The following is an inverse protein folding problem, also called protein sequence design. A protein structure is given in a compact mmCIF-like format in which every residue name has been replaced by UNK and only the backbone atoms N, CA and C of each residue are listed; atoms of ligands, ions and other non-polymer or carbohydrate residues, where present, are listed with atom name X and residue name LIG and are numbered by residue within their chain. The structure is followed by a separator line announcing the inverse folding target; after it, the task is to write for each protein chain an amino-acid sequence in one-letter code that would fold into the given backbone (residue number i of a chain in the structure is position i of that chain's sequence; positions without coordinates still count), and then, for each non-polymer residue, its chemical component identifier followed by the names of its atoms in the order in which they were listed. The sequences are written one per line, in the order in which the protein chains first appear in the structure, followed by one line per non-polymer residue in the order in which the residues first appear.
data_IF_979046732363
#
_entry.id   IF_979046732363
#
_cell.length_a   1.000
_cell.length_b   1.000
_cell.length_c   1.000
_cell.angle_alpha   90.00
_cell.angle_beta   90.00
_cell.angle_gamma   90.00
#
_symmetry.space_group_name_H-M   'P 1'
#
loop_
_entity.id
_entity.type
_entity.pdbx_description
1 polymer ?
#
# COMPACT_ATOMS: atom_id res chain seq x y z
N UNK A 1 -18.16 -17.92 -3.73
CA UNK A 1 -18.74 -18.82 -4.35
C UNK A 1 -19.41 -20.19 -3.48
N UNK A 2 -20.82 -20.11 -3.51
CA UNK A 2 -21.30 -21.30 -2.51
C UNK A 2 -20.74 -22.42 -3.04
N UNK A 3 -20.71 -23.23 -2.21
CA UNK A 3 -19.79 -24.80 -2.39
C UNK A 3 -21.44 -25.62 -3.08
N UNK A 4 -22.95 -24.86 -3.06
CA UNK A 4 -23.71 -25.19 -3.74
C UNK A 4 -23.90 -25.81 -5.15
N UNK A 5 -23.68 -27.40 -5.25
CA UNK A 5 -24.04 -27.67 -6.76
C UNK A 5 -22.45 -27.60 -7.69
N UNK A 6 -21.70 -27.82 -7.19
CA UNK A 6 -20.36 -27.94 -8.69
C UNK A 6 -20.94 -29.71 -9.42
N UNK A 7 -22.20 -29.82 -9.48
CA UNK A 7 -22.30 -30.83 -9.98
C UNK A 7 -22.85 -30.34 -11.49
N UNK A 8 -22.23 -30.68 -12.81
CA UNK A 8 -22.76 -30.55 -14.01
C UNK A 8 -22.33 -29.19 -15.00
N UNK A 9 -20.74 -28.51 -14.01
CA UNK A 9 -20.01 -27.60 -14.14
C UNK A 9 -19.33 -28.46 -15.54
N UNK A 10 -18.46 -27.97 -16.50
CA UNK A 10 -17.78 -28.09 -17.23
C UNK A 10 -16.91 -27.80 -17.21
N UNK A 11 -15.98 -28.85 -16.53
CA UNK A 11 -14.89 -28.43 -15.55
C UNK A 11 -13.67 -28.92 -16.73
N UNK A 12 -12.49 -28.02 -16.71
CA UNK A 12 -11.56 -27.66 -17.48
C UNK A 12 -10.42 -28.37 -17.34
N UNK A 13 -9.63 -29.25 -17.77
CA UNK A 13 -8.38 -29.54 -17.08
C UNK A 13 -7.46 -27.97 -16.60
N UNK A 14 -6.93 -28.20 -15.34
CA UNK A 14 -5.93 -27.03 -14.90
C UNK A 14 -4.70 -27.01 -16.02
N UNK A 15 -4.11 -25.99 -16.19
CA UNK A 15 -2.65 -25.62 -16.44
C UNK A 15 -1.59 -26.11 -15.54
N UNK A 16 -0.93 -27.10 -15.21
CA UNK A 16 0.25 -27.11 -14.62
C UNK A 16 1.41 -25.82 -15.08
N UNK A 17 1.51 -24.91 -14.07
CA UNK A 17 2.47 -23.56 -14.23
C UNK A 17 3.58 -24.04 -13.61
N UNK A 18 4.95 -23.83 -14.31
CA UNK A 18 6.48 -24.45 -14.11
C UNK A 18 6.24 -23.02 -12.75
N UNK A 19 6.95 -23.67 -11.42
CA UNK A 19 6.83 -22.73 -10.32
C UNK A 19 8.32 -22.52 -10.52
N UNK A 20 8.85 -21.17 -10.05
CA UNK A 20 10.07 -20.87 -9.68
C UNK A 20 11.05 -22.07 -8.69
N UNK A 21 12.05 -22.33 -9.55
CA UNK A 21 12.97 -22.78 -8.61
C UNK A 21 13.71 -21.62 -7.69
N UNK A 22 12.94 -21.63 -6.86
CA UNK A 22 13.33 -20.43 -5.66
C UNK A 22 13.31 -21.13 -3.94
N UNK A 23 14.16 -20.73 -3.00
CA UNK A 23 14.11 -21.53 -1.61
C UNK A 23 12.80 -20.04 -1.25
N UNK A 24 11.85 -21.31 -0.65
CA UNK A 24 11.51 -20.02 0.43
C UNK A 24 12.42 -19.80 1.28
N UNK A 25 11.69 -17.97 1.94
CA UNK A 25 12.68 -17.60 3.06
C UNK A 25 11.94 -17.22 4.14
N UNK A 26 11.76 -16.69 5.16
CA UNK A 26 10.45 -15.83 6.08
C UNK A 26 10.95 -14.64 5.66
N UNK A 27 9.46 -14.13 5.52
CA UNK A 27 9.67 -12.26 5.65
C UNK A 27 10.58 -11.58 6.94
N UNK A 28 11.27 -10.67 6.58
CA UNK A 28 12.64 -10.34 7.37
C UNK A 28 12.00 -9.15 8.31
N UNK A 29 10.76 -8.66 8.19
CA UNK A 29 10.50 -7.35 9.10
C UNK A 29 8.61 -8.28 9.52
N UNK A 30 7.77 -7.24 10.24
CA UNK A 30 6.45 -7.47 10.34
C UNK A 30 5.65 -7.72 9.53
N UNK A 31 4.50 -8.71 9.85
CA UNK A 31 3.56 -8.57 8.72
C UNK A 31 2.21 -7.39 8.60
N UNK A 32 1.76 -7.19 7.79
CA UNK A 32 0.78 -6.47 7.80
C UNK A 32 -0.74 -6.87 8.82
N UNK A 33 -1.12 -6.08 9.39
CA UNK A 33 -2.11 -5.78 10.07
C UNK A 33 -3.16 -4.88 10.11
N UNK A 34 -4.48 -5.22 10.48
CA UNK A 34 -5.55 -4.46 10.72
C UNK A 34 -5.20 -3.64 11.96
N UNK A 35 -4.98 -2.64 12.03
CA UNK A 35 -5.14 -1.39 13.16
C UNK A 35 -6.24 -1.16 14.26
N UNK A 36 -7.33 -0.73 13.85
CA UNK A 36 -8.73 -0.04 13.66
C UNK A 36 -10.14 -0.60 12.38
N UNK A 37 -10.91 0.28 13.56
CA UNK A 37 -12.24 -0.47 12.55
C UNK A 37 -12.77 1.66 12.70
N UNK A 38 -13.25 2.07 11.43
CA UNK A 38 -13.96 3.18 11.21
C UNK A 38 -14.76 3.05 10.17
N UNK A 39 -15.94 3.92 10.65
CA UNK A 39 -16.98 3.97 9.81
C UNK A 39 -17.64 5.73 9.43
N UNK A 40 -17.95 5.59 8.01
CA UNK A 40 -17.75 7.26 7.43
C UNK A 40 -18.83 7.49 8.52
N UNK A 41 -18.35 8.98 8.20
CA UNK A 41 -18.64 10.04 9.31
C UNK A 41 -20.36 11.01 8.29
N UNK A 42 -20.54 10.45 7.19
CA UNK A 42 -21.51 11.59 6.73
C UNK A 42 -21.71 10.27 5.05
N UNK A 43 -23.00 10.44 4.83
CA UNK A 43 -23.43 10.14 3.03
C UNK A 43 -24.18 11.15 2.48
N UNK A 44 -23.98 11.78 1.20
CA UNK A 44 -24.98 12.31 0.58
C UNK A 44 -25.25 11.58 -0.56
N UNK A 45 -26.03 11.76 -1.46
CA UNK A 45 -26.68 11.55 -2.84
C UNK A 45 -25.98 12.23 -4.29
N UNK A 46 -25.38 10.96 -4.93
CA UNK A 46 -24.31 12.25 -5.53
C UNK A 46 -24.53 11.62 -7.10
N UNK A 47 -26.35 11.30 -7.38
CA UNK A 47 -26.62 10.92 -8.90
C UNK A 47 -28.30 9.72 -8.16
N UNK A 48 -29.22 9.31 -9.39
CA UNK A 48 -30.07 8.81 -8.73
C UNK A 48 -29.86 7.30 -8.21
N UNK A 49 -28.98 6.59 -8.74
CA UNK A 49 -28.58 5.81 -8.12
C UNK A 49 -27.14 5.44 -7.28
N UNK A 50 -26.55 6.74 -6.97
CA UNK A 50 -25.33 7.06 -6.44
C UNK A 50 -25.24 7.64 -5.30
N UNK A 51 -24.20 7.25 -4.37
CA UNK A 51 -24.02 7.72 -2.81
C UNK A 51 -22.52 7.70 -2.55
N UNK A 52 -22.22 9.01 -2.34
CA UNK A 52 -20.63 9.13 -1.42
C UNK A 52 -20.45 8.99 0.19
N UNK A 53 -19.96 8.00 0.66
CA UNK A 53 -19.78 8.35 1.94
C UNK A 53 -18.10 9.08 2.18
N UNK A 54 -18.08 10.04 2.76
CA UNK A 54 -16.82 10.66 3.79
C UNK A 54 -16.27 9.76 4.49
N UNK A 55 -15.53 9.35 4.88
CA UNK A 55 -14.90 8.86 6.01
C UNK A 55 -14.30 9.61 6.85
N UNK A 56 -14.11 10.98 6.72
CA UNK A 56 -13.63 12.15 7.40
C UNK A 56 -12.37 12.33 7.77
N UNK A 57 -10.92 11.91 7.05
CA UNK A 57 -10.16 11.75 6.50
C UNK A 57 -9.67 10.70 5.60
N UNK A 58 -8.23 10.92 5.26
CA UNK A 58 -8.09 9.56 4.33
C UNK A 58 -7.03 8.67 5.13
N UNK A 59 -7.28 7.33 4.17
CA UNK A 59 -6.54 6.16 5.36
C UNK A 59 -6.17 5.63 3.80
N UNK A 60 -5.84 4.42 4.16
CA UNK A 60 -4.89 2.97 3.69
C UNK A 60 -5.81 2.08 4.08
N UNK A 61 -6.02 1.00 3.41
CA UNK A 61 -6.78 -0.09 4.10
C UNK A 61 -7.95 -1.18 3.13
N UNK A 62 -8.27 -2.37 4.17
CA UNK A 62 -9.56 -2.82 3.36
C UNK A 62 -10.70 -2.65 3.87
N UNK A 63 -12.06 -2.70 3.02
CA UNK A 63 -13.35 -1.89 3.18
C UNK A 63 -14.29 -3.35 3.39
N UNK A 64 -15.38 -3.30 4.44
CA UNK A 64 -16.42 -4.28 4.47
C UNK A 64 -17.43 -3.68 4.29
N UNK A 65 -18.10 -3.99 3.10
CA UNK A 65 -19.32 -3.52 3.06
C UNK A 65 -20.70 -4.76 2.98
N UNK A 66 -21.36 -4.31 4.17
CA UNK A 66 -22.87 -4.94 4.59
C UNK A 66 -23.54 -4.64 2.97
N UNK A 67 -23.94 -5.48 2.47
CA UNK A 67 -24.93 -5.37 0.87
C UNK A 67 -26.54 -6.02 1.10
N UNK A 68 -27.21 -5.73 0.92
CA UNK A 68 -28.56 -5.88 0.92
C UNK A 68 -28.84 -6.96 -0.52
N UNK A 69 -29.84 -7.69 -0.14
CA UNK A 69 -30.26 -8.08 -1.65
C UNK A 69 -30.22 -7.11 -2.68
N UNK A 70 -29.28 -7.60 -3.68
CA UNK A 70 -29.31 -6.99 -4.88
C UNK A 70 -30.18 -8.46 -6.22
N UNK A 71 -30.58 -7.85 -7.09
CA UNK A 71 -30.72 -8.52 -8.15
C UNK A 71 -30.13 -9.12 -8.65
N UNK A 72 -30.14 -10.31 -9.43
CA UNK A 72 -29.50 -11.85 -10.25
C UNK A 72 -28.83 -10.74 -11.19
N UNK A 73 -26.95 -10.93 -11.27
CA UNK A 73 -26.45 -10.54 -12.30
C UNK A 73 -25.93 -9.04 -12.00
N UNK A 74 -26.96 -7.89 -11.12
CA UNK A 74 -26.62 -6.94 -11.14
C UNK A 74 -25.13 -6.54 -10.26
N UNK A 75 -24.78 -5.24 -10.46
CA UNK A 75 -23.55 -5.08 -10.67
C UNK A 75 -23.83 -4.01 -9.52
N UNK A 76 -23.30 -3.85 -8.40
CA UNK A 76 -23.35 -2.12 -7.74
C UNK A 76 -21.54 -1.89 -7.65
N UNK A 77 -21.54 -1.04 -8.07
CA UNK A 77 -19.75 0.07 -8.19
C UNK A 77 -19.33 0.60 -7.03
N UNK A 78 -17.72 0.50 -6.38
CA UNK A 78 -17.50 0.95 -5.43
C UNK A 78 -16.22 1.19 -5.92
N UNK A 79 -16.25 3.29 -5.83
CA UNK A 79 -14.93 3.98 -6.06
C UNK A 79 -14.98 4.25 -5.21
N UNK A 80 -13.25 4.67 -5.49
CA UNK A 80 -12.19 5.08 -4.07
C UNK A 80 -11.55 6.87 -4.39
N UNK A 81 -11.77 7.31 -4.03
CA UNK A 81 -10.73 8.70 -4.05
C UNK A 81 -10.46 9.55 -2.62
N UNK A 82 -9.12 9.82 -2.66
CA UNK A 82 -8.51 10.50 -1.45
C UNK A 82 -9.08 12.00 -1.64
N UNK A 83 -9.99 12.82 -1.91
CA UNK A 83 -10.01 14.11 -2.65
C UNK A 83 -11.80 14.31 -3.19
N UNK A 84 -12.46 14.63 -3.19
CA UNK A 84 -13.72 15.59 -3.69
C UNK A 84 -13.68 16.91 -4.09
N UNK A 85 -13.72 17.21 -4.99
CA UNK A 85 -13.99 18.35 -5.80
C UNK A 85 -15.29 18.47 -5.86
N UNK A 86 -16.65 19.36 -5.24
CA UNK A 86 -17.90 19.16 -5.55
C UNK A 86 -17.83 19.84 -7.33
N UNK A 87 -17.58 19.89 -7.91
CA UNK A 87 -17.75 20.35 -9.12
C UNK A 87 -16.56 18.84 -10.37
N UNK A 88 -16.20 18.29 -9.65
CA UNK A 88 -15.39 16.92 -10.20
C UNK A 88 -16.02 15.59 -10.09
N UNK A 89 -16.96 15.36 -10.62
CA UNK A 89 -18.19 14.10 -10.01
C UNK A 89 -17.43 12.66 -10.76
N UNK A 90 -16.31 13.09 -11.61
CA UNK A 90 -15.49 12.08 -11.85
C UNK A 90 -14.68 10.81 -10.94
N UNK A 91 -15.55 10.08 -10.11
CA UNK A 91 -14.53 8.97 -9.88
C UNK A 91 -14.19 8.24 -10.77
N UNK A 92 -12.70 7.29 -10.74
CA UNK A 92 -12.38 7.07 -11.53
C UNK A 92 -12.88 5.57 -11.69
N UNK A 93 -13.60 5.28 -12.72
CA UNK A 93 -14.10 3.68 -13.24
C UNK A 93 -12.54 3.27 -14.06
N UNK A 94 -12.76 1.85 -13.68
CA UNK A 94 -11.73 0.48 -13.90
C UNK A 94 -10.67 0.05 -12.93
N UNK A 95 -9.72 -0.37 -13.27
CA UNK A 95 -8.61 -0.37 -12.29
C UNK A 95 -8.67 -0.29 -10.59
N UNK A 96 -8.94 1.13 -10.20
CA UNK A 96 -9.17 1.45 -8.92
C UNK A 96 -10.67 1.05 -8.07
N UNK A 97 -11.52 0.50 -8.97
CA UNK A 97 -13.01 -0.05 -8.53
C UNK A 97 -12.67 -1.18 -7.98
N UNK A 98 -13.79 -1.65 -7.14
CA UNK A 98 -14.89 -2.98 -7.19
C UNK A 98 -15.82 -3.16 -7.50
N UNK A 99 -16.07 -4.42 -7.62
CA UNK A 99 -17.29 -4.59 -7.85
C UNK A 99 -18.66 -5.66 -7.29
N UNK A 100 -19.61 -5.72 -6.38
CA UNK A 100 -20.40 -6.43 -6.00
C UNK A 100 -21.45 -6.74 -6.79
N UNK A 101 -21.65 -8.39 -7.29
CA UNK A 101 -22.68 -9.18 -8.32
C UNK A 101 -23.68 -9.41 -7.73
N UNK A 102 -25.12 -9.11 -7.66
CA UNK A 102 -25.65 -9.51 -6.67
C UNK A 102 -26.08 -11.33 -7.17
N UNK A 103 -27.14 -12.12 -6.63
CA UNK A 103 -26.95 -13.07 -6.33
C UNK A 103 -28.87 -13.63 -6.57
N UNK A 104 -29.44 -12.13 -6.30
CA UNK A 104 -30.78 -12.39 -6.18
C UNK A 104 -31.58 -12.89 -5.28
N UNK A 105 -30.65 -13.55 -4.07
CA UNK A 105 -31.48 -14.29 -3.06
C UNK A 105 -31.10 -13.98 -1.56
N UNK A 106 -30.12 -13.12 -1.23
CA UNK A 106 -29.96 -12.65 0.04
C UNK A 106 -28.74 -11.53 -0.09
N UNK A 107 -28.54 -10.72 0.85
CA UNK A 107 -27.43 -9.88 1.31
C UNK A 107 -26.71 -10.94 0.96
N UNK A 108 -24.85 -9.93 1.27
CA UNK A 108 -23.90 -10.45 1.83
C UNK A 108 -23.01 -9.46 2.03
N UNK A 109 -21.79 -9.91 2.48
CA UNK A 109 -20.46 -8.94 2.99
C UNK A 109 -19.48 -8.98 1.88
N UNK A 110 -19.62 -7.92 0.43
CA UNK A 110 -17.95 -7.69 0.18
C UNK A 110 -16.98 -6.46 0.78
N UNK A 111 -15.77 -7.82 0.75
CA UNK A 111 -14.67 -7.32 1.30
C UNK A 111 -13.60 -7.19 0.48
N UNK A 112 -12.89 -6.46 0.46
CA UNK A 112 -11.30 -6.14 -0.22
C UNK A 112 -10.43 -7.16 0.14
N UNK A 113 -10.53 -8.37 0.08
CA UNK A 113 -9.59 -8.99 0.94
C UNK A 113 -7.92 -9.10 0.46
N UNK A 114 -7.64 -9.20 -0.85
CA UNK A 114 -6.46 -8.85 -1.31
C UNK A 114 -5.66 -7.77 -1.79
N UNK A 115 -6.60 -6.79 -1.72
CA UNK A 115 -6.42 -5.50 -2.18
C UNK A 115 -6.24 -4.58 -1.27
N UNK A 116 -6.02 -3.23 -1.31
CA UNK A 116 -6.24 -1.91 0.16
C UNK A 116 -6.37 -0.96 -1.23
N UNK A 117 -7.05 -0.04 -0.30
CA UNK A 117 -7.63 1.32 -0.97
C UNK A 117 -6.90 2.79 -0.62
N UNK A 118 -6.46 3.28 -0.98
CA UNK A 118 -5.98 4.80 -0.19
C UNK A 118 -7.22 5.81 -0.69
N UNK A 119 -7.86 6.53 0.23
CA UNK A 119 -8.85 6.87 0.15
C UNK A 119 -9.76 8.04 1.23
N UNK A 120 -10.69 8.64 1.15
CA UNK A 120 -11.79 9.36 2.14
C UNK A 120 -12.74 9.24 1.53
N UNK A 121 -13.17 9.00 0.12
CA UNK A 121 -14.61 9.16 -0.47
C UNK A 121 -14.74 7.90 -0.70
N UNK A 122 -15.54 7.34 -1.06
CA UNK A 122 -16.21 6.11 -1.14
C UNK A 122 -17.53 6.10 -1.84
N UNK A 123 -17.76 6.21 -3.30
CA UNK A 123 -19.17 6.42 -3.50
C UNK A 123 -19.61 5.12 -4.16
N UNK A 124 -20.87 4.55 -4.02
CA UNK A 124 -20.90 3.56 -4.20
C UNK A 124 -22.46 3.61 -5.15
N UNK A 125 -21.76 3.17 -6.63
CA UNK A 125 -23.13 3.10 -7.43
C UNK A 125 -24.02 1.99 -7.81
N UNK A 126 -25.29 2.32 -8.23
CA UNK A 126 -26.17 0.95 -8.17
C UNK A 126 -27.47 0.49 -7.52
N UNK A 127 -27.51 1.13 -6.23
CA UNK A 127 -27.98 1.59 -5.21
C UNK A 127 -29.44 2.44 -5.04
N UNK A 128 -30.66 2.29 -5.24
CA UNK A 128 -31.35 2.74 -5.22
C UNK A 128 -32.33 3.60 -3.74
N UNK A 129 -31.50 3.44 -2.98
CA UNK A 129 -31.17 3.98 -1.35
C UNK A 129 -29.50 3.67 -0.68
N UNK A 130 -29.45 4.77 0.22
CA UNK A 130 -28.03 4.50 0.85
C UNK A 130 -28.07 3.44 2.34
N UNK A 131 -26.97 2.80 1.85
CA UNK A 131 -26.80 2.28 3.16
C UNK A 131 -26.65 2.69 4.44
N UNK A 132 -26.44 2.60 5.55
CA UNK A 132 -26.36 2.69 6.46
C UNK A 132 -24.76 2.78 6.59
N UNK A 133 -24.32 3.98 7.92
CA UNK A 133 -23.06 4.18 7.45
C UNK A 133 -22.09 3.19 8.25
N UNK A 134 -22.79 2.10 9.57
CA UNK A 134 -22.46 1.01 10.05
C UNK A 134 -22.48 0.02 8.90
N UNK A 135 -23.03 0.18 7.98
CA UNK A 135 -22.65 -1.30 7.03
C UNK A 135 -21.56 -1.04 6.31
N UNK A 136 -20.94 0.17 6.31
CA UNK A 136 -19.50 0.33 5.75
C UNK A 136 -18.73 0.34 6.70
N UNK A 137 -17.39 -0.49 6.78
CA UNK A 137 -16.52 -0.62 7.54
C UNK A 137 -14.78 -0.50 6.71
N UNK A 138 -13.99 0.43 6.97
CA UNK A 138 -12.87 0.50 6.80
C UNK A 138 -12.00 -0.14 7.66
N UNK A 139 -11.09 -1.06 7.43
CA UNK A 139 -10.30 -1.37 8.66
C UNK A 139 -8.57 -0.62 7.85
N UNK A 140 -8.11 0.33 8.31
CA UNK A 140 -6.41 0.41 7.74
C UNK A 140 -5.97 -1.05 8.30
N UNK A 141 -4.91 -1.12 7.47
CA UNK A 141 -3.67 -1.47 7.11
C UNK A 141 -2.71 -1.32 7.04
N UNK A 142 -1.68 -1.44 7.42
CA UNK A 142 -0.25 -0.99 7.90
C UNK A 142 0.68 -2.51 8.62
N UNK A 143 1.85 -2.51 7.99
CA UNK A 143 2.76 -2.78 9.04
C UNK A 143 3.01 -3.01 10.31
N UNK A 144 2.88 -3.98 10.97
CA UNK A 144 2.73 -3.98 12.75
C UNK A 144 3.94 -3.82 13.09
N UNK A 145 4.86 -2.81 13.66
CA UNK A 145 5.71 -2.59 13.61
C UNK A 145 5.44 -1.34 15.21
N UNK A 146 6.47 -1.87 16.00
CA UNK A 146 6.77 -0.60 16.99
C UNK A 146 7.01 0.40 16.74
N UNK A 147 6.40 1.30 17.88
CA UNK A 147 6.64 2.61 18.21
C UNK A 147 7.80 3.19 18.60
N UNK A 148 8.54 4.28 17.53
CA UNK A 148 10.05 4.64 18.13
C UNK A 148 9.85 5.99 18.95
N UNK A 149 9.21 6.72 18.62
CA UNK A 149 9.15 8.09 19.38
C UNK A 149 7.44 8.86 19.63
N UNK A 150 7.23 9.34 20.56
CA UNK A 150 5.82 10.21 20.62
C UNK A 150 6.38 11.40 20.90
N UNK A 151 5.77 12.66 20.56
CA UNK A 151 5.68 13.75 20.92
C UNK A 151 4.30 15.01 21.12
N UNK A 152 4.54 15.39 21.90
CA UNK A 152 3.19 16.34 22.24
C UNK A 152 4.31 18.01 23.30
N UNK A 153 3.57 18.75 22.56
CA UNK A 153 3.54 19.96 23.11
C UNK A 153 2.93 20.89 23.16
N UNK A 154 2.80 21.96 23.52
CA UNK A 154 2.16 23.26 24.24
C UNK A 154 1.33 23.93 22.69
N UNK A 155 1.82 23.55 21.52
CA UNK A 155 1.66 23.94 20.22
C UNK A 155 0.79 23.33 19.22
N UNK A 156 -0.23 23.00 19.43
CA UNK A 156 -1.04 22.54 18.66
C UNK A 156 -0.76 22.36 16.96
N UNK A 157 -0.23 23.47 16.74
CA UNK A 157 -0.24 23.25 15.03
C UNK A 157 1.15 21.91 14.77
N UNK A 158 2.18 21.94 15.64
CA UNK A 158 3.36 21.23 15.99
C UNK A 158 2.67 19.57 15.92
N UNK A 159 2.22 19.55 17.42
CA UNK A 159 0.77 18.39 17.09
C UNK A 159 0.39 17.73 16.02
N UNK A 160 -0.06 18.80 15.12
CA UNK A 160 -1.38 18.19 14.04
C UNK A 160 0.04 17.65 13.30
N UNK A 161 0.96 18.54 12.74
CA UNK A 161 2.25 18.35 11.90
C UNK A 161 2.66 17.02 12.33
N UNK A 162 2.74 16.53 13.77
CA UNK A 162 3.01 15.41 14.18
C UNK A 162 2.37 14.13 13.40
N UNK A 163 1.46 14.42 14.26
CA UNK A 163 0.05 13.76 13.61
C UNK A 163 0.22 12.81 12.62
N UNK A 164 -0.23 14.20 11.78
CA UNK A 164 -0.21 13.68 10.23
C UNK A 164 0.74 12.99 9.45
N UNK A 165 2.46 13.71 9.63
CA UNK A 165 3.50 12.68 8.97
C UNK A 165 3.48 11.50 9.85
N UNK A 166 3.11 11.02 11.16
CA UNK A 166 3.05 9.86 11.44
C UNK A 166 2.31 8.90 10.93
N UNK A 167 0.91 9.41 10.71
CA UNK A 167 -0.21 8.63 9.81
C UNK A 167 0.09 8.53 8.71
N UNK A 168 0.69 9.57 7.89
CA UNK A 168 1.66 8.75 6.19
C UNK A 168 2.55 8.38 6.71
N UNK A 169 3.20 8.15 7.17
CA UNK A 169 4.16 7.72 6.79
C UNK A 169 3.94 5.71 7.15
N UNK A 170 3.35 5.18 8.75
CA UNK A 170 2.39 3.99 8.83
C UNK A 170 1.58 4.06 7.77
N UNK A 171 1.05 5.02 7.26
CA UNK A 171 -0.27 3.80 6.06
C UNK A 171 0.60 3.69 4.83
N UNK A 172 2.18 3.99 4.43
CA UNK A 172 2.93 4.16 3.36
C UNK A 172 3.40 2.63 3.60
N UNK A 173 3.92 2.29 4.38
CA UNK A 173 4.70 0.76 4.85
C UNK A 173 3.78 -0.19 4.79
N UNK A 174 3.58 -1.02 3.93
CA UNK A 174 3.15 -2.08 3.25
C UNK A 174 3.78 -2.95 2.73
N UNK A 175 3.52 -4.44 3.13
CA UNK A 175 4.46 -5.46 2.40
C UNK A 175 6.06 -5.54 1.92
N UNK A 176 6.32 -4.72 3.03
CA UNK A 176 7.94 -4.78 3.65
C UNK A 176 8.68 -4.10 2.94
N UNK A 177 7.61 -2.83 2.21
CA UNK A 177 8.59 -1.40 1.98
C UNK A 177 7.79 -0.35 2.31
N UNK A 178 8.22 0.33 1.89
CA UNK A 178 7.73 1.75 1.94
C UNK A 178 7.13 2.17 0.26
N UNK A 179 5.76 2.19 0.16
CA UNK A 179 5.48 2.47 -1.29
C UNK A 179 5.56 4.30 -1.48
N UNK A 180 5.47 5.08 -2.85
CA UNK A 180 5.09 6.19 -2.97
C UNK A 180 3.84 7.00 -2.80
N UNK A 181 2.88 5.95 -3.21
CA UNK A 181 1.73 6.23 -3.15
C UNK A 181 0.63 4.98 -3.32
N UNK A 182 -0.42 5.11 -1.86
CA UNK A 182 -0.70 4.06 -2.06
C UNK A 182 -2.20 3.36 -2.87
N UNK A 183 -2.30 4.63 -3.89
CA UNK A 183 -3.64 4.46 -5.06
C UNK A 183 -2.70 3.83 -5.76
N UNK A 184 -2.12 4.26 -6.97
CA UNK A 184 -1.63 4.21 -8.48
C UNK A 184 -0.36 3.33 -8.09
N UNK A 185 0.69 4.07 -8.04
CA UNK A 185 1.79 3.42 -8.86
C UNK A 185 2.16 1.87 -7.33
N UNK A 186 1.91 2.31 -6.11
CA UNK A 186 2.37 1.17 -5.33
C UNK A 186 3.98 0.70 -4.68
N UNK A 187 4.86 1.55 -5.61
CA UNK A 187 6.27 1.45 -5.77
C UNK A 187 7.52 1.83 -4.56
N UNK A 188 8.36 0.71 -4.34
CA UNK A 188 9.45 1.01 -3.44
C UNK A 188 10.41 2.16 -3.71
N UNK A 189 9.63 3.57 -4.24
CA UNK A 189 11.17 4.01 -5.01
C UNK A 189 11.92 4.69 -4.05
N UNK A 190 13.63 4.92 -4.25
CA UNK A 190 14.32 4.68 -3.85
C UNK A 190 14.53 6.69 -3.45
N UNK A 191 14.04 7.42 -4.38
CA UNK A 191 13.81 8.71 -3.63
C UNK A 191 13.07 9.25 -2.57
N UNK A 192 11.96 8.16 -2.97
CA UNK A 192 10.90 8.54 -1.54
C UNK A 192 11.51 7.66 -0.40
N UNK A 193 12.01 6.63 -0.53
CA UNK A 193 12.95 6.21 0.23
C UNK A 193 13.94 7.04 0.88
N UNK A 194 14.81 7.57 0.42
CA UNK A 194 15.74 8.42 1.13
C UNK A 194 15.46 9.66 1.50
N UNK A 195 13.99 10.57 0.82
CA UNK A 195 13.65 11.55 1.67
C UNK A 195 13.24 11.57 2.77
N UNK A 196 12.24 10.17 3.02
CA UNK A 196 11.46 9.68 3.77
C UNK A 196 12.28 8.61 5.14
N UNK A 197 13.19 8.09 4.88
CA UNK A 197 13.99 7.52 6.22
C UNK A 197 14.26 8.00 7.11
N UNK A 198 15.17 9.50 7.29
CA UNK A 198 15.20 9.90 8.33
C UNK A 198 13.80 10.04 9.22
N UNK A 199 13.32 10.31 8.84
CA UNK A 199 11.55 10.38 10.02
C UNK A 199 10.79 9.53 10.12
N UNK A 200 11.45 8.42 9.51
CA UNK A 200 10.46 6.98 9.27
C UNK A 200 11.20 5.71 10.28
N UNK A 201 12.66 6.39 10.57
CA UNK A 201 13.69 5.26 11.14
C UNK A 201 13.55 5.99 12.84
N UNK A 202 12.97 7.61 13.02
CA UNK A 202 12.84 8.25 13.99
C UNK A 202 11.51 8.41 14.57
N UNK A 203 10.43 8.26 14.22
CA UNK A 203 8.87 7.70 14.26
C UNK A 203 8.97 6.25 14.96
N UNK A 204 9.48 5.54 14.40
CA UNK A 204 8.93 4.00 14.64
C UNK A 204 10.34 3.07 14.58
N UNK A 205 10.37 1.85 15.29
CA UNK A 205 11.11 0.82 15.15
C UNK A 205 11.48 0.14 13.56
N UNK A 206 12.18 0.38 12.66
CA UNK A 206 12.12 0.02 11.10
C UNK A 206 12.58 -0.88 10.90
N UNK A 207 14.19 -1.03 11.68
CA UNK A 207 15.67 -1.80 11.35
C UNK A 207 15.13 -3.13 10.10
N UNK A 208 14.37 -3.70 10.96
CA UNK A 208 13.51 -5.44 10.22
C UNK A 208 12.85 -4.83 8.80
N UNK A 209 12.37 -3.85 8.98
CA UNK A 209 11.67 -3.34 7.35
C UNK A 209 12.70 -3.26 6.70
N UNK A 210 14.06 -2.32 7.04
CA UNK A 210 15.30 -2.21 6.38
C UNK A 210 15.79 -3.18 5.56
N UNK A 211 16.30 -4.43 6.56
CA UNK A 211 16.79 -5.30 6.02
C UNK A 211 15.89 -6.39 5.22
N UNK A 212 14.70 -5.87 5.16
CA UNK A 212 13.68 -6.68 4.01
C UNK A 212 13.72 -5.77 2.58
N UNK A 213 13.87 -4.41 2.79
CA UNK A 213 13.02 -3.75 1.37
C UNK A 213 15.14 -3.57 1.02
N UNK A 214 16.17 -3.37 1.50
CA UNK A 214 17.83 -3.31 0.96
C UNK A 214 17.70 -4.92 0.42
N UNK A 215 17.69 -5.96 1.08
CA UNK A 215 17.58 -7.29 0.42
C UNK A 215 16.86 -7.28 -1.09
N UNK A 216 15.48 -6.24 -1.34
CA UNK A 216 14.87 -6.98 -2.57
C UNK A 216 15.93 -5.76 -3.42
N UNK A 217 16.55 -4.60 -3.03
CA UNK A 217 17.56 -3.84 -3.61
C UNK A 217 18.72 -4.57 -4.46
N UNK A 218 19.57 -5.10 -3.32
CA UNK A 218 20.10 -6.35 -4.07
C UNK A 218 19.50 -6.94 -4.80
N UNK A 219 18.57 -7.58 -4.82
CA UNK A 219 18.17 -8.85 -5.78
C UNK A 219 17.81 -8.06 -7.23
N UNK A 220 17.53 -6.53 -7.27
CA UNK A 220 17.36 -6.23 -8.20
C UNK A 220 18.08 -5.22 -8.70
N UNK A 221 19.69 -5.66 -8.27
CA UNK A 221 21.10 -4.93 -8.76
C UNK A 221 21.38 -5.55 -10.54
N UNK A 222 21.23 -4.68 -11.11
CA UNK A 222 21.48 -5.18 -12.91
C UNK A 222 22.76 -6.13 -13.04
N UNK A 223 23.65 -6.69 -13.64
CA UNK A 223 24.61 -7.16 -13.65
C UNK A 223 25.81 -6.42 -13.74
N UNK A 224 25.75 -5.10 -14.60
CA UNK A 224 26.68 -3.69 -14.51
C UNK A 224 26.65 -2.96 -13.18
N UNK A 225 25.97 -3.18 -12.76
CA UNK A 225 26.27 -2.68 -10.99
C UNK A 225 25.15 -1.59 -10.15
N UNK A 226 24.53 -1.47 -11.88
CA UNK A 226 22.92 -0.43 -11.99
C UNK A 226 22.02 -0.84 -10.97
N UNK A 227 21.31 -0.31 -10.68
CA UNK A 227 20.25 -0.18 -9.58
C UNK A 227 18.94 0.37 -10.30
N UNK A 228 17.57 -0.04 -10.33
CA UNK A 228 16.72 0.32 -10.50
C UNK A 228 16.24 1.11 -9.82
N UNK A 229 14.90 2.12 -10.14
CA UNK A 229 14.31 3.29 -9.30
C UNK A 229 13.69 2.52 -8.25
N UNK A 230 13.24 1.39 -8.48
CA UNK A 230 12.47 0.81 -7.68
C UNK A 230 12.94 -0.28 -7.15
N UNK A 231 11.81 -1.16 -5.75
CA UNK A 231 12.62 -1.55 -5.42
C UNK A 231 11.40 -2.51 -4.67
N UNK A 232 10.60 -3.93 -4.86
CA UNK A 232 11.08 -4.62 -5.49
C UNK A 232 10.11 -4.58 -6.88
N UNK A 233 11.06 -4.13 -8.03
CA UNK A 233 10.42 -3.79 -9.07
C UNK A 233 11.65 -3.76 -10.62
N UNK A 234 12.31 -4.73 -10.89
CA UNK A 234 13.80 -4.79 -11.74
C UNK A 234 13.74 -4.17 -13.15
N UNK A 235 12.60 -3.90 -13.64
CA UNK A 235 11.74 -3.46 -14.77
C UNK A 235 11.65 -1.97 -14.76
N UNK A 236 11.84 -1.40 -13.67
CA UNK A 236 11.64 0.43 -13.43
C UNK A 236 12.82 1.06 -14.52
N UNK A 237 13.17 2.16 -14.78
CA UNK A 237 14.33 2.51 -15.10
C UNK A 237 15.49 3.38 -13.59
N UNK A 238 16.51 2.81 -14.56
CA UNK A 238 17.27 3.08 -13.34
C UNK A 238 18.48 4.63 -13.72
N UNK A 239 19.67 4.46 -13.10
CA UNK A 239 20.96 5.28 -12.45
C UNK A 239 20.52 6.58 -12.45
N UNK A 240 19.51 7.11 -12.09
CA UNK A 240 19.61 8.37 -10.75
C UNK A 240 20.49 8.23 -9.65
N UNK A 241 21.53 9.20 -9.40
CA UNK A 241 22.14 9.02 -7.74
C UNK A 241 21.12 8.94 -6.67
N UNK A 242 20.02 9.82 -7.04
CA UNK A 242 19.52 10.46 -5.61
C UNK A 242 18.42 8.72 -5.62
N UNK A 243 17.44 8.96 -6.50
CA UNK A 243 17.01 7.12 -6.11
C UNK A 243 17.90 5.70 -6.04
N UNK A 244 18.72 5.81 -6.94
CA UNK A 244 19.95 4.42 -7.05
C UNK A 244 20.73 4.85 -5.37
N UNK A 245 21.01 5.55 -5.39
CA UNK A 245 22.12 5.44 -3.68
C UNK A 245 21.10 5.18 -2.23
N UNK A 246 19.51 4.68 -2.75
CA UNK A 246 19.16 4.77 -1.44
C UNK A 246 19.63 3.22 -0.63
N UNK A 247 20.06 2.43 -1.04
CA UNK A 247 20.66 1.50 -0.59
C UNK A 247 22.00 1.86 0.95
N UNK A 248 23.15 2.44 0.03
CA UNK A 248 23.61 3.22 1.06
C UNK A 248 23.48 4.28 1.80
N UNK A 249 22.45 5.42 1.32
CA UNK A 249 22.05 6.11 2.65
C UNK A 249 20.93 5.25 3.44
N UNK A 250 20.01 5.00 3.07
CA UNK A 250 19.34 3.74 4.28
C UNK A 250 20.13 3.14 4.92
N UNK A 251 21.31 2.37 4.81
CA UNK A 251 21.99 1.41 5.41
C UNK A 251 22.56 2.44 6.19
N UNK A 252 23.49 3.39 6.31
CA UNK A 252 23.92 4.26 6.57
C UNK A 252 22.91 5.15 8.03
N UNK A 253 21.87 5.43 7.50
CA UNK A 253 21.24 5.92 8.58
C UNK A 253 20.76 4.69 9.55
N UNK A 254 20.13 3.45 9.10
CA UNK A 254 20.31 2.40 9.94
C UNK A 254 21.05 1.94 11.00
N UNK A 255 22.18 2.36 10.40
CA UNK A 255 23.48 2.24 11.47
C UNK A 255 23.32 3.55 12.80
N UNK A 256 23.80 4.79 12.02
CA UNK A 256 23.49 6.15 12.54
C UNK A 256 22.10 5.85 13.58
N UNK A 257 21.02 5.95 14.12
CA UNK A 257 19.66 5.45 14.65
C UNK A 257 19.99 4.34 15.22
N UNK A 258 19.96 3.42 14.58
CA UNK A 258 19.81 1.82 15.74
C UNK A 258 21.70 0.92 15.86
N UNK A 259 22.36 1.68 15.60
CA UNK A 259 23.72 1.16 16.03
C UNK A 259 23.99 0.00 14.77
N UNK A 260 22.99 -0.35 14.00
CA UNK A 260 22.58 -1.73 13.12
C UNK A 260 23.28 -1.86 11.86
N UNK A 261 24.60 -2.39 11.77
CA UNK A 261 26.04 -2.56 11.21
C UNK A 261 25.65 -3.65 10.09
N UNK A 262 24.53 -4.16 10.06
CA UNK A 262 24.09 -5.92 9.58
C UNK A 262 23.73 -5.25 8.13
N UNK A 263 23.20 -4.52 7.72
CA UNK A 263 22.94 -3.89 6.33
C UNK A 263 24.54 -3.65 5.53
N UNK A 264 25.34 -2.71 6.26
CA UNK A 264 26.62 -2.02 5.31
C UNK A 264 27.46 -3.68 5.43
N UNK A 265 27.59 -4.43 6.56
CA UNK A 265 27.93 -5.54 6.15
C UNK A 265 28.11 -6.45 4.94
N UNK A 266 26.49 -7.04 5.45
CA UNK A 266 25.70 -7.18 4.10
C UNK A 266 25.81 -7.28 2.63
N UNK A 267 25.47 -5.78 2.36
CA UNK A 267 25.45 -5.43 1.28
C UNK A 267 26.56 -4.71 1.00
N UNK A 268 27.59 -4.13 1.83
CA UNK A 268 28.57 -3.84 1.03
C UNK A 268 29.54 -3.53 -0.62
N UNK A 269 29.79 -5.51 -0.76
CA UNK A 269 29.54 -5.60 -2.25
C UNK A 269 28.71 -4.87 -3.21
N UNK A 270 27.30 -5.23 -3.20
CA UNK A 270 26.63 -4.72 -3.67
C UNK A 270 26.69 -2.98 -4.10
N UNK A 271 26.82 -2.23 -3.03
CA UNK A 271 27.03 -0.65 -2.91
C UNK A 271 28.29 -0.20 -3.14
N UNK A 272 29.46 -1.05 -3.24
CA UNK A 272 30.53 -0.94 -3.92
C UNK A 272 30.52 -0.71 -5.54
N UNK A 273 29.77 -2.11 -6.09
CA UNK A 273 29.21 -2.21 -7.28
C UNK A 273 28.41 -0.94 -8.14
N UNK A 274 27.48 -0.56 -6.86
CA UNK A 274 26.95 0.50 -7.70
C UNK A 274 27.64 1.94 -8.09
N UNK A 275 28.47 2.40 -6.61
CA UNK A 275 29.38 3.15 -7.07
C UNK A 275 30.54 3.50 -8.29
N UNK A 276 30.85 2.04 -8.87
CA UNK A 276 31.67 1.49 -9.58
C UNK A 276 30.98 2.22 -10.65
N UNK A 277 29.43 1.68 -11.01
CA UNK A 277 29.03 1.86 -12.06
C UNK A 277 28.31 3.56 -12.56
N UNK A 278 28.27 4.36 -10.85
CA UNK A 278 28.09 5.55 -10.78
C UNK A 278 29.20 6.66 -11.47
N UNK A 279 30.79 6.09 -10.85
CA UNK A 279 31.75 6.50 -11.22
C UNK A 279 32.10 6.92 -12.52
N UNK A 280 31.80 5.38 -13.16
CA UNK A 280 31.62 4.92 -14.98
C UNK A 280 30.65 6.08 -15.81
N UNK A 281 29.52 6.63 -15.01
CA UNK A 281 28.96 7.81 -15.92
C UNK A 281 29.19 9.04 -15.64
N UNK A 282 30.13 8.97 -14.71
CA UNK A 282 30.95 10.99 -14.86
C UNK A 282 31.97 11.42 -15.81
N UNK A 283 31.28 12.47 -16.37
CA UNK A 283 32.16 12.92 -17.63
C UNK A 283 33.08 14.05 -16.86
N UNK A 284 34.20 14.25 -17.16
CA UNK A 284 35.26 15.09 -16.98
C UNK A 284 34.60 16.18 -17.88
#
# INVERSE_FOLDING_TARGET
LSTETLDGLDWRPVTVARIPDHAASPQMCELNAKVSRHHPVSVHRAGDDSFIYDMGRNFVGQTDVVMPVVEDGKKIALYYEDYYLKDYADFRDGEYSDYYVGNGKSGGVFSSKFNYKGYRYLKIKGLEAPLALESITLSPVMTDFEGGADFECSDEDLNAIYNMSHETLASLVLGGYMVDCPQIERLGYGGDGNASTPVLQTLFNVSPLYMNWIQAWADCQRENGDMPHTAPNPYSAGGGPFWCAFMIAASWQTWLNYGDERLMERYYPNMCRWLDYAESKCVD
#
